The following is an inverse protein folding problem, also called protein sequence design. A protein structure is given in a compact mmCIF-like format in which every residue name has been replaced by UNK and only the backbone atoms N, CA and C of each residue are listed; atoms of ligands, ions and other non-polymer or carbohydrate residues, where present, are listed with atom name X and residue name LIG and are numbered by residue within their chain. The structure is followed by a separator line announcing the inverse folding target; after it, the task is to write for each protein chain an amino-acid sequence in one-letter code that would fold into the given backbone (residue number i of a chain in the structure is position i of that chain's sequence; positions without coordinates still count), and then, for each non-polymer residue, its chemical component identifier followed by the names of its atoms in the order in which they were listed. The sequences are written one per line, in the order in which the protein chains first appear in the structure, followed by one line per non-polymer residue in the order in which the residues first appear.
data_IF_899551869861
#
_entry.id   IF_899551869861
#
_cell.length_a   1.000
_cell.length_b   1.000
_cell.length_c   1.000
_cell.angle_alpha   90.00
_cell.angle_beta   90.00
_cell.angle_gamma   90.00
#
_symmetry.space_group_name_H-M   'P 1'
#
loop_
_entity.id
_entity.type
_entity.pdbx_description
1 polymer ?
#
# COMPACT_ATOMS: atom_id res chain seq x y z
N UNK A 1 -5.10 54.95 -29.07
CA UNK A 1 -5.08 53.74 -28.59
C UNK A 1 -3.83 53.35 -28.38
N UNK A 2 -3.08 53.61 -27.27
CA UNK A 2 -1.72 54.27 -26.59
C UNK A 2 -1.53 52.86 -25.69
N UNK A 3 -1.50 51.17 -25.94
CA UNK A 3 -1.04 50.53 -24.96
C UNK A 3 0.30 50.72 -24.37
N UNK A 4 0.51 51.09 -23.62
CA UNK A 4 1.77 51.36 -22.30
C UNK A 4 3.38 50.29 -22.81
N UNK A 5 4.29 51.20 -22.99
CA UNK A 5 5.26 50.05 -23.03
C UNK A 5 5.80 49.31 -22.05
N UNK A 6 5.19 50.38 -20.54
CA UNK A 6 5.41 49.54 -19.30
C UNK A 6 5.09 47.87 -18.96
N UNK A 7 3.55 47.45 -19.41
CA UNK A 7 3.49 45.99 -19.28
C UNK A 7 3.97 45.24 -20.27
N UNK A 8 4.98 45.44 -20.94
CA UNK A 8 5.74 44.37 -21.42
C UNK A 8 7.11 44.30 -20.57
N UNK A 9 7.82 45.29 -19.90
CA UNK A 9 8.15 44.91 -18.76
C UNK A 9 8.42 43.81 -18.18
N UNK A 10 6.81 44.20 -17.43
CA UNK A 10 7.03 43.11 -16.14
C UNK A 10 6.45 41.82 -16.61
N UNK A 11 6.21 41.27 -17.95
CA UNK A 11 6.11 39.61 -18.55
C UNK A 11 7.29 39.46 -18.84
N UNK A 12 8.40 39.53 -18.43
CA UNK A 12 9.70 39.30 -19.40
C UNK A 12 10.70 39.09 -18.17
N UNK A 13 10.65 39.99 -16.92
CA UNK A 13 10.99 39.54 -15.63
C UNK A 13 10.61 38.09 -14.85
N UNK A 14 9.16 37.83 -15.19
CA UNK A 14 8.82 36.67 -15.15
C UNK A 14 9.16 35.27 -15.05
N UNK A 15 9.96 35.36 -16.47
CA UNK A 15 10.39 33.97 -17.29
C UNK A 15 12.08 33.92 -16.62
N UNK A 16 12.68 34.87 -16.30
CA UNK A 16 14.04 34.72 -16.58
C UNK A 16 14.52 34.45 -15.40
N UNK A 17 13.80 35.25 -14.15
CA UNK A 17 14.31 34.66 -12.52
C UNK A 17 13.48 34.02 -11.96
N UNK A 18 13.66 32.43 -12.05
CA UNK A 18 12.54 31.60 -11.61
C UNK A 18 12.72 31.70 -9.79
N UNK A 19 11.40 31.28 -9.25
CA UNK A 19 10.72 31.41 -8.28
C UNK A 19 12.17 31.47 -6.90
N UNK A 20 12.24 32.56 -6.65
CA UNK A 20 13.45 32.01 -4.87
C UNK A 20 12.68 31.37 -4.01
N UNK A 21 13.34 30.43 -3.66
CA UNK A 21 13.35 29.34 -2.81
C UNK A 21 14.25 29.66 -1.59
N UNK A 22 13.72 30.77 -0.83
CA UNK A 22 14.20 30.90 0.57
C UNK A 22 13.68 29.50 1.50
N UNK A 23 14.53 28.36 1.72
CA UNK A 23 14.62 27.54 2.58
C UNK A 23 15.92 27.39 2.65
N UNK A 24 16.31 28.11 3.94
CA UNK A 24 16.97 27.63 5.31
C UNK A 24 17.51 26.40 5.55
N UNK A 25 19.02 26.61 6.31
CA UNK A 25 19.73 25.35 6.25
C UNK A 25 18.79 24.94 7.29
N UNK A 26 18.10 24.08 7.79
CA UNK A 26 18.15 23.09 8.97
C UNK A 26 18.75 21.86 8.84
N UNK A 27 19.89 22.15 9.63
CA UNK A 27 20.99 20.79 10.11
C UNK A 27 20.15 20.22 11.42
N UNK A 28 19.47 19.02 10.18
CA UNK A 28 18.69 17.69 11.32
C UNK A 28 20.19 16.79 11.36
N UNK A 29 20.63 16.30 12.26
CA UNK A 29 21.50 15.14 12.56
C UNK A 29 19.96 13.95 12.89
N UNK A 30 19.59 12.92 12.10
CA UNK A 30 19.10 11.93 12.76
C UNK A 30 20.15 10.72 13.09
N UNK A 31 20.93 10.83 14.29
CA UNK A 31 21.42 9.71 15.03
C UNK A 31 20.79 8.33 14.66
N UNK A 32 21.60 7.31 13.78
CA UNK A 32 21.13 6.00 13.71
C UNK A 32 21.57 5.65 14.95
N UNK A 33 20.69 5.45 15.92
CA UNK A 33 20.43 4.23 17.27
C UNK A 33 19.98 3.22 16.40
N UNK A 34 20.34 2.39 16.57
CA UNK A 34 20.65 1.18 16.91
C UNK A 34 18.91 0.32 17.43
N UNK A 35 18.17 -0.65 16.98
CA UNK A 35 17.43 -1.58 17.64
C UNK A 35 16.64 -2.12 16.79
N UNK A 36 17.02 -3.42 16.29
CA UNK A 36 15.99 -4.03 15.78
C UNK A 36 14.59 -5.01 17.30
N UNK A 37 13.52 -4.83 16.91
CA UNK A 37 13.14 -5.97 17.05
C UNK A 37 11.44 -6.36 16.26
N UNK A 38 11.06 -7.60 16.49
CA UNK A 38 11.47 -8.92 15.88
C UNK A 38 10.20 -9.12 14.81
N UNK A 39 10.66 -9.90 13.74
CA UNK A 39 9.21 -10.05 12.90
C UNK A 39 8.51 -11.55 13.85
N UNK A 40 7.30 -10.71 14.19
CA UNK A 40 5.73 -11.23 15.10
C UNK A 40 5.04 -12.04 13.96
N UNK A 41 5.19 -13.45 13.25
CA UNK A 41 4.75 -14.40 12.60
C UNK A 41 3.52 -14.00 13.40
N UNK A 42 2.17 -14.01 12.30
CA UNK A 42 0.92 -14.06 13.01
C UNK A 42 0.50 -15.77 13.31
N UNK A 43 0.26 -15.66 14.78
CA UNK A 43 -0.28 -16.67 15.36
C UNK A 43 -1.36 -16.89 15.03
N UNK A 44 -1.51 -17.91 13.87
CA UNK A 44 -3.15 -18.42 13.67
C UNK A 44 -3.43 -19.49 14.63
N UNK A 45 -4.68 -19.32 15.24
CA UNK A 45 -5.36 -19.77 16.73
C UNK A 45 -5.91 -20.83 15.61
N UNK A 46 -5.16 -22.07 15.32
CA UNK A 46 -6.57 -22.87 15.03
C UNK A 46 -7.31 -22.99 16.21
N UNK A 47 -8.64 -23.02 16.32
CA UNK A 47 -9.16 -23.60 16.95
C UNK A 47 -9.29 -25.02 16.60
N UNK A 48 -8.68 -26.31 17.21
CA UNK A 48 -8.80 -27.69 17.04
C UNK A 48 -10.59 -27.71 17.40
N UNK A 49 -11.12 -27.53 16.30
CA UNK A 49 -12.45 -28.57 15.88
C UNK A 49 -12.47 -29.92 16.05
N UNK A 50 -12.91 -30.20 16.89
CA UNK A 50 -13.51 -32.41 17.23
C UNK A 50 -12.30 -32.88 16.96
N UNK A 51 -11.45 -33.87 17.92
CA UNK A 51 -10.98 -34.53 18.12
C UNK A 51 -11.94 -35.81 18.28
N UNK A 52 -12.35 -36.67 16.74
CA UNK A 52 -13.26 -37.58 17.15
C UNK A 52 -12.65 -38.72 17.94
N UNK A 53 -13.39 -39.09 19.11
CA UNK A 53 -12.86 -39.99 19.83
C UNK A 53 -13.43 -41.25 19.54
N UNK A 54 -13.02 -41.66 18.85
CA UNK A 54 -13.06 -43.31 18.57
C UNK A 54 -13.27 -43.89 19.69
N UNK A 55 -14.21 -44.73 20.11
CA UNK A 55 -14.46 -45.88 21.16
C UNK A 55 -14.13 -47.04 20.51
N UNK A 56 -12.89 -47.19 20.28
CA UNK A 56 -12.89 -48.69 20.01
C UNK A 56 -12.47 -49.19 21.75
N UNK A 57 -13.43 -49.90 22.04
CA UNK A 57 -12.77 -50.84 23.55
C UNK A 57 -13.60 -52.07 23.26
N UNK A 58 -12.84 -53.24 22.24
CA UNK A 58 -13.22 -54.38 22.37
C UNK A 58 -12.29 -55.13 23.11
N UNK A 59 -11.73 -55.25 24.70
CA UNK A 59 -11.21 -56.27 24.94
C UNK A 59 -11.58 -56.85 26.53
N UNK A 60 -12.00 -58.45 25.80
CA UNK A 60 -12.31 -59.27 26.90
C UNK A 60 -12.15 -59.15 28.51
N UNK A 61 -12.72 -60.16 29.25
CA UNK A 61 -12.48 -60.73 30.44
C UNK A 61 -12.95 -60.29 32.09
N UNK A 62 -13.85 -61.10 32.67
CA UNK A 62 -14.04 -61.40 33.58
C UNK A 62 -14.58 -60.64 34.57
N UNK A 63 -15.29 -60.28 35.60
CA UNK A 63 -16.23 -60.85 36.49
C UNK A 63 -17.54 -60.61 36.66
N UNK A 64 -18.23 -61.40 36.91
CA UNK A 64 -19.40 -61.15 37.78
C UNK A 64 -19.41 -60.58 39.11
N UNK A 65 -19.94 -60.09 39.43
CA UNK A 65 -21.20 -60.75 40.65
C UNK A 65 -23.17 -60.46 40.79
N UNK A 66 -23.22 -61.22 41.10
CA UNK A 66 -24.93 -61.54 41.17
C UNK A 66 -24.83 -60.86 42.51
N UNK A 67 -26.29 -59.88 42.19
CA UNK A 67 -26.94 -59.95 43.07
C UNK A 67 -28.75 -59.46 42.29
N UNK A 68 -29.54 -60.19 42.68
CA UNK A 68 -30.13 -60.85 43.79
C UNK A 68 -31.69 -60.83 43.19
N UNK A 69 -32.52 -61.77 43.15
CA UNK A 69 -33.71 -62.36 43.06
C UNK A 69 -34.43 -62.02 44.14
N UNK A 70 -34.97 -61.02 44.82
CA UNK A 70 -36.04 -60.44 45.64
C UNK A 70 -37.19 -60.38 44.70
N UNK A 71 -38.49 -60.97 44.84
CA UNK A 71 -39.70 -61.07 44.13
C UNK A 71 -40.65 -60.26 44.56
N UNK A 72 -41.39 -59.63 44.25
CA UNK A 72 -42.54 -58.77 45.02
C UNK A 72 -43.48 -58.25 43.85
N UNK A 73 -44.50 -58.74 42.85
CA UNK A 73 -45.72 -58.50 41.96
C UNK A 73 -46.66 -57.73 42.71
N UNK A 74 -46.27 -56.96 43.37
CA UNK A 74 -47.52 -55.87 44.61
C UNK A 74 -47.22 -54.75 44.47
N UNK A 75 -46.99 -54.40 43.56
CA UNK A 75 -47.02 -52.72 43.73
C UNK A 75 -47.40 -51.89 42.38
N UNK A 76 -49.15 -51.89 42.24
CA UNK A 76 -49.29 -51.09 40.77
C UNK A 76 -49.39 -49.56 41.88
N UNK A 77 -48.61 -48.92 40.58
CA UNK A 77 -48.44 -47.51 40.13
C UNK A 77 -48.53 -46.63 41.44
N UNK A 78 -47.50 -46.47 41.95
CA UNK A 78 -47.11 -45.20 42.51
C UNK A 78 -46.50 -44.52 41.71
N UNK A 79 -46.65 -43.82 40.40
CA UNK A 79 -46.35 -43.24 40.05
C UNK A 79 -45.92 -41.87 40.86
N UNK A 80 -44.26 -41.63 40.72
CA UNK A 80 -43.89 -40.55 41.42
C UNK A 80 -43.84 -39.03 40.44
N UNK A 81 -45.74 -38.57 40.54
CA UNK A 81 -46.07 -37.19 39.92
C UNK A 81 -44.80 -36.34 40.30
N UNK A 82 -44.90 -36.24 41.80
CA UNK A 82 -43.86 -34.97 41.85
C UNK A 82 -42.26 -35.19 41.03
N UNK A 83 -41.67 -36.28 41.13
CA UNK A 83 -40.36 -36.18 40.49
C UNK A 83 -40.36 -36.24 39.08
N UNK A 84 -41.61 -36.64 38.40
CA UNK A 84 -42.07 -36.32 36.76
C UNK A 84 -42.68 -34.72 36.87
N UNK A 85 -43.08 -34.32 37.70
CA UNK A 85 -43.34 -32.79 37.84
C UNK A 85 -41.81 -31.47 37.57
N UNK A 86 -41.15 -32.69 38.80
CA UNK A 86 -39.18 -31.83 38.65
C UNK A 86 -38.77 -31.86 37.51
N UNK A 87 -38.79 -32.99 36.70
CA UNK A 87 -38.17 -33.47 35.43
C UNK A 87 -38.55 -32.42 34.02
N UNK A 88 -40.34 -32.25 34.19
CA UNK A 88 -40.68 -31.56 33.27
C UNK A 88 -40.02 -29.78 33.46
N UNK A 89 -40.34 -28.88 35.08
CA UNK A 89 -39.96 -28.16 35.36
C UNK A 89 -37.98 -28.19 34.90
N UNK A 90 -37.29 -29.05 34.91
CA UNK A 90 -35.73 -28.75 34.96
C UNK A 90 -35.99 -28.53 33.67
N UNK A 91 -36.31 -29.48 32.67
CA UNK A 91 -36.70 -29.13 31.19
C UNK A 91 -36.81 -28.31 30.38
N UNK A 92 -37.90 -27.71 31.27
CA UNK A 92 -38.67 -26.10 30.71
C UNK A 92 -37.28 -24.97 31.19
N UNK A 93 -36.64 -25.35 32.27
CA UNK A 93 -35.49 -24.66 32.52
C UNK A 93 -34.32 -24.54 32.13
N UNK A 94 -34.05 -25.43 31.38
CA UNK A 94 -33.35 -25.95 30.49
C UNK A 94 -33.31 -25.04 28.93
N UNK A 95 -34.80 -25.47 28.60
CA UNK A 95 -35.45 -24.57 27.21
C UNK A 95 -35.59 -23.35 27.67
N UNK A 96 -35.47 -22.53 27.85
CA UNK A 96 -35.13 -21.20 28.59
C UNK A 96 -34.22 -21.20 28.37
N UNK A 97 -32.97 -21.72 28.59
CA UNK A 97 -31.69 -21.25 28.56
C UNK A 97 -30.79 -21.01 27.78
N UNK A 98 -31.20 -22.77 26.21
CA UNK A 98 -30.69 -22.61 25.47
C UNK A 98 -31.32 -21.53 24.45
N UNK A 99 -32.82 -21.29 24.68
CA UNK A 99 -33.23 -19.94 24.01
C UNK A 99 -32.62 -18.93 24.30
N UNK A 100 -32.22 -18.26 25.64
CA UNK A 100 -31.85 -17.13 26.08
C UNK A 100 -30.14 -17.25 25.34
N UNK A 101 -29.71 -18.29 24.94
CA UNK A 101 -28.28 -18.37 24.16
C UNK A 101 -27.87 -18.22 22.99
N UNK A 102 -29.25 -19.00 22.41
CA UNK A 102 -29.89 -18.54 21.35
C UNK A 102 -29.60 -17.12 20.90
N UNK A 103 -30.93 -16.48 21.52
CA UNK A 103 -30.81 -15.02 20.95
C UNK A 103 -29.91 -14.28 21.26
N UNK A 104 -28.64 -14.49 22.22
CA UNK A 104 -27.25 -14.05 22.82
C UNK A 104 -26.50 -13.83 21.33
N UNK A 105 -26.33 -14.90 20.99
CA UNK A 105 -24.99 -15.77 19.87
C UNK A 105 -25.68 -14.78 18.80
N UNK A 106 -27.14 -14.73 18.42
CA UNK A 106 -28.21 -13.83 16.97
C UNK A 106 -27.60 -12.64 17.12
N UNK A 107 -27.64 -12.22 18.31
CA UNK A 107 -27.11 -10.42 19.03
C UNK A 107 -25.58 -10.44 18.30
N UNK A 108 -25.07 -11.10 18.92
CA UNK A 108 -23.43 -11.03 18.72
C UNK A 108 -23.25 -11.50 17.50
N UNK A 109 -23.55 -12.16 16.30
CA UNK A 109 -23.02 -12.94 15.00
C UNK A 109 -23.92 -11.44 13.93
N UNK A 110 -24.82 -10.45 14.19
CA UNK A 110 -25.84 -9.69 13.79
C UNK A 110 -24.20 -8.40 14.17
N UNK A 111 -24.23 -8.19 15.35
CA UNK A 111 -22.79 -7.48 15.73
C UNK A 111 -21.79 -7.45 14.73
N UNK A 112 -21.35 -8.57 15.11
CA UNK A 112 -20.01 -9.10 13.95
C UNK A 112 -20.02 -8.93 12.53
N UNK A 113 -20.96 -9.07 11.68
CA UNK A 113 -21.71 -8.94 10.35
C UNK A 113 -21.88 -7.44 10.16
N UNK A 114 -22.23 -6.48 10.88
CA UNK A 114 -22.06 -4.79 10.86
C UNK A 114 -20.59 -4.79 11.03
N UNK A 115 -19.92 -4.87 12.15
CA UNK A 115 -18.54 -4.59 12.20
C UNK A 115 -17.47 -4.80 10.47
N UNK A 116 -18.14 -6.75 10.12
CA UNK A 116 -17.00 -6.68 9.14
C UNK A 116 -17.32 -5.60 7.81
N UNK A 117 -19.00 -5.66 8.31
CA UNK A 117 -19.37 -4.51 6.81
C UNK A 117 -18.96 -3.00 7.04
N UNK A 118 -18.76 -2.37 8.37
CA UNK A 118 -18.48 -1.36 8.03
C UNK A 118 -16.73 -1.34 8.24
N UNK A 119 -16.07 -2.45 8.78
CA UNK A 119 -14.48 -2.79 7.90
C UNK A 119 -14.21 -2.58 6.81
N UNK A 120 -15.05 -3.13 5.78
CA UNK A 120 -14.99 -3.81 4.15
C UNK A 120 -15.37 -2.51 3.66
N UNK A 121 -16.87 -1.41 3.83
CA UNK A 121 -16.46 -0.10 3.52
C UNK A 121 -15.54 0.80 3.51
N UNK A 122 -14.94 0.67 5.06
CA UNK A 122 -13.24 1.16 5.32
C UNK A 122 -12.40 1.15 4.53
N UNK A 123 -12.54 0.03 4.25
CA UNK A 123 -11.59 -0.33 3.44
C UNK A 123 -11.62 -0.06 1.98
N UNK A 124 -12.81 0.00 1.19
CA UNK A 124 -13.07 0.53 -0.09
C UNK A 124 -12.53 1.78 -0.36
N UNK A 125 -13.07 2.44 0.85
CA UNK A 125 -12.84 4.12 0.45
C UNK A 125 -11.42 4.36 0.87
N UNK A 126 -10.76 3.27 1.72
CA UNK A 126 -9.17 3.61 1.44
C UNK A 126 -8.49 3.27 0.42
N UNK A 127 -9.10 2.08 -0.16
CA UNK A 127 -8.62 1.61 -2.00
C UNK A 127 -8.94 2.60 -3.12
N UNK A 128 -10.09 3.00 -3.01
CA UNK A 128 -10.72 4.43 -4.02
C UNK A 128 -9.61 5.87 -4.04
N UNK A 129 -9.28 5.95 -2.32
CA UNK A 129 -8.31 6.66 -2.34
C UNK A 129 -7.07 6.87 -2.60
N UNK A 130 -6.73 5.93 -2.62
CA UNK A 130 -5.58 4.90 -2.86
C UNK A 130 -5.29 5.43 -4.25
N UNK A 131 -5.88 4.41 -4.83
CA UNK A 131 -6.21 4.69 -6.79
C UNK A 131 -6.18 5.85 -7.38
N UNK A 132 -6.99 6.92 -6.40
CA UNK A 132 -6.88 8.41 -6.92
C UNK A 132 -5.77 9.31 -6.59
N UNK A 133 -4.84 8.45 -5.60
CA UNK A 133 -3.33 9.47 -5.16
C UNK A 133 -2.74 8.77 -6.69
N UNK A 134 -3.01 7.50 -7.22
CA UNK A 134 -2.15 6.90 -7.86
C UNK A 134 -2.22 7.30 -9.17
N UNK A 135 -3.46 7.61 -9.67
CA UNK A 135 -4.26 8.36 -11.15
C UNK A 135 -3.22 9.84 -10.99
N UNK A 136 -3.09 10.25 -9.88
CA UNK A 136 -2.67 11.93 -9.63
C UNK A 136 -1.31 11.95 -10.03
N UNK A 137 -0.82 10.75 -9.42
CA UNK A 137 0.80 10.30 -8.76
C UNK A 137 1.39 10.21 -11.20
N UNK A 138 0.73 9.77 -11.64
CA UNK A 138 1.05 9.19 -12.97
C UNK A 138 0.82 10.23 -13.99
N UNK A 139 -0.18 10.52 -13.85
CA UNK A 139 -0.21 12.54 -14.32
C UNK A 139 0.27 13.15 -13.87
N UNK A 140 1.11 13.21 -13.07
CA UNK A 140 2.20 14.05 -12.96
C UNK A 140 3.42 13.73 -13.54
N UNK A 141 3.79 12.11 -13.30
CA UNK A 141 4.92 11.69 -14.16
C UNK A 141 4.84 11.93 -16.02
N UNK A 142 3.93 11.70 -16.41
CA UNK A 142 3.51 12.02 -17.65
C UNK A 142 3.97 13.32 -18.18
N UNK A 143 3.06 14.20 -17.04
CA UNK A 143 3.97 15.45 -17.59
C UNK A 143 5.18 16.09 -17.36
N UNK A 144 6.11 14.95 -16.32
CA UNK A 144 7.29 15.67 -16.37
C UNK A 144 8.24 14.96 -17.54
N UNK A 145 7.59 13.43 -17.89
CA UNK A 145 8.09 13.17 -19.00
C UNK A 145 8.38 13.63 -19.90
N UNK A 146 7.09 13.90 -20.52
CA UNK A 146 7.04 15.10 -21.90
C UNK A 146 7.41 16.29 -21.58
N UNK A 147 7.82 16.87 -20.27
CA UNK A 147 8.81 18.35 -19.68
C UNK A 147 9.85 17.99 -20.21
N UNK A 148 10.85 16.30 -19.53
CA UNK A 148 12.20 16.06 -19.73
C UNK A 148 12.01 15.97 -21.27
N UNK A 149 11.16 14.95 -22.16
CA UNK A 149 11.52 14.84 -23.87
C UNK A 149 11.52 16.26 -24.57
N UNK A 150 10.50 17.03 -23.82
CA UNK A 150 11.08 18.28 -24.85
C UNK A 150 12.06 19.60 -23.97
N UNK A 151 13.25 18.69 -23.08
CA UNK A 151 14.10 19.30 -22.71
C UNK A 151 15.04 18.72 -23.75
N UNK A 152 15.34 17.71 -23.87
CA UNK A 152 16.27 16.60 -24.41
C UNK A 152 15.91 16.95 -25.81
N UNK A 153 15.15 17.36 -26.71
CA UNK A 153 14.99 17.99 -28.09
C UNK A 153 15.78 19.50 -28.40
N UNK A 154 15.45 20.18 -27.09
CA UNK A 154 16.21 21.43 -26.90
C UNK A 154 17.66 21.38 -26.56
N UNK A 155 18.23 20.14 -25.82
CA UNK A 155 19.62 20.15 -25.22
C UNK A 155 20.27 19.56 -26.88
N UNK A 156 19.69 18.39 -27.63
CA UNK A 156 19.88 18.00 -28.83
C UNK A 156 20.22 19.27 -30.12
N UNK A 157 19.31 20.14 -29.99
CA UNK A 157 19.05 21.26 -31.52
C UNK A 157 20.61 21.98 -31.09
N UNK A 158 20.06 22.13 -29.89
CA UNK A 158 21.21 23.74 -29.58
C UNK A 158 23.02 22.47 -29.68
N UNK A 159 23.23 21.50 -29.11
CA UNK A 159 24.29 20.54 -29.79
C UNK A 159 24.85 20.12 -30.90
N UNK A 160 23.51 20.55 -31.95
CA UNK A 160 23.76 20.27 -33.26
C UNK A 160 24.39 21.60 -33.35
N UNK A 161 23.46 22.43 -33.15
CA UNK A 161 24.03 24.00 -33.81
C UNK A 161 25.53 24.66 -33.20
N UNK A 162 25.76 24.40 -31.88
CA UNK A 162 27.22 24.11 -31.63
C UNK A 162 28.10 23.35 -32.22
N UNK A 163 27.87 22.51 -32.76
CA UNK A 163 28.91 21.65 -33.70
C UNK A 163 28.95 22.14 -34.70
N UNK A 164 27.94 22.87 -35.77
CA UNK A 164 27.36 23.18 -36.65
C UNK A 164 28.59 24.55 -36.84
N UNK A 165 28.49 25.31 -35.46
CA UNK A 165 29.33 26.62 -35.03
C UNK A 165 31.14 26.49 -35.09
N UNK A 166 31.12 25.36 -34.04
CA UNK A 166 32.45 24.74 -34.39
C UNK A 166 33.39 24.36 -35.40
N UNK A 167 32.65 23.70 -36.53
CA UNK A 167 33.16 23.13 -37.78
C UNK A 167 33.37 24.77 -38.42
N UNK A 168 32.16 25.57 -38.57
CA UNK A 168 32.84 26.34 -39.09
C UNK A 168 33.48 28.13 -38.99
N UNK A 169 33.80 27.74 -37.14
CA UNK A 169 35.23 28.37 -36.47
C UNK A 169 36.64 27.61 -37.12
N UNK A 170 36.54 26.64 -37.15
CA UNK A 170 37.31 25.67 -37.85
C UNK A 170 37.78 26.08 -39.29
N UNK A 171 36.81 26.24 -39.92
CA UNK A 171 36.95 26.12 -41.30
C UNK A 171 37.61 28.13 -41.90
N UNK A 172 37.10 28.45 -40.80
CA UNK A 172 37.49 30.77 -41.12
C UNK A 172 39.09 30.25 -40.69
N UNK A 173 39.71 29.47 -39.39
CA UNK A 173 40.73 29.47 -38.77
C UNK A 173 41.43 28.92 -39.92
N UNK A 174 41.24 27.99 -40.94
CA UNK A 174 42.10 27.34 -41.71
C UNK A 174 41.82 28.39 -42.64
N UNK A 175 41.29 29.07 -43.18
CA UNK A 175 41.13 29.98 -44.32
C UNK A 175 41.80 31.66 -44.33
N UNK A 176 42.14 31.65 -42.95
CA UNK A 176 42.71 32.70 -42.33
C UNK A 176 44.47 32.32 -42.34
N UNK A 177 44.96 31.31 -42.02
CA UNK A 177 46.06 30.50 -42.29
C UNK A 177 46.48 30.42 -43.51
N UNK A 178 45.53 30.65 -44.44
CA UNK A 178 45.64 30.41 -45.92
C UNK A 178 46.16 31.64 -46.39
N UNK A 179 45.18 32.73 -46.34
CA UNK A 179 45.12 34.29 -46.77
C UNK A 179 46.77 34.99 -45.71
N UNK A 180 47.02 34.53 -44.63
CA UNK A 180 48.20 34.62 -44.06
C UNK A 180 49.36 34.78 -44.48
N UNK A 181 49.23 32.75 -44.90
CA UNK A 181 50.55 32.45 -45.62
C UNK A 181 50.87 32.98 -46.79
N UNK A 182 49.89 33.28 -47.86
CA UNK A 182 49.88 34.45 -49.23
C UNK A 182 50.26 35.30 -49.05
N UNK A 183 49.77 36.51 -47.94
CA UNK A 183 50.00 37.64 -47.83
C UNK A 183 51.55 37.80 -47.52
N UNK A 184 52.21 36.96 -46.41
CA UNK A 184 53.66 36.67 -46.36
C UNK A 184 54.60 36.13 -47.66
N UNK A 185 53.91 35.20 -48.09
CA UNK A 185 55.05 34.81 -49.34
C UNK A 185 54.68 36.17 -50.80
N UNK A 186 54.24 36.63 -51.02
CA UNK A 186 53.83 38.55 -51.58
C UNK A 186 54.56 39.29 -50.85
N UNK A 187 54.70 39.30 -49.61
CA UNK A 187 55.87 40.21 -48.79
C UNK A 187 57.38 39.72 -48.68
N UNK A 188 57.61 38.65 -48.72
CA UNK A 188 58.77 37.86 -48.91
C UNK A 188 59.34 37.89 -50.09
N UNK A 189 58.66 37.70 -51.49
CA UNK A 189 59.18 38.19 -52.42
C UNK A 189 59.98 39.38 -53.06
N UNK A 190 59.22 40.36 -52.19
CA UNK A 190 59.59 42.01 -52.31
C UNK A 190 60.39 42.67 -51.69
N UNK A 191 60.97 41.62 -50.82
CA UNK A 191 62.30 41.75 -50.28
C UNK A 191 63.40 41.20 -50.19
N UNK A 192 63.58 40.17 -51.39
CA UNK A 192 64.28 39.65 -51.17
C UNK A 192 65.08 39.45 -52.97
N UNK A 193 64.29 40.66 -53.29
CA UNK A 193 65.24 41.49 -54.60
C UNK A 193 65.99 42.89 -54.19
#
# INVERSE_FOLDING_TARGET
MTRSVRELGNALDAILLGPKSHASAGSIMVEATSAGPPAVAPARNIVPLFSGQDVSTSASGADAPVLGSVIGPEAADAVDWPGAIQLVQDVGARVRRARDLAQELTRESQSLIQRTLAQAESAEERARAAEALAQQAELRAEKAEAAARSANERARSAGEQMQVAMAAEAEARLWLGRLYASLKSEFDSLTDD
#
